data_IF_330107055244
#
_entry.id   IF_330107055244
#
_cell.length_a   1.000
_cell.length_b   1.000
_cell.length_c   1.000
_cell.angle_alpha   90.00
_cell.angle_beta   90.00
_cell.angle_gamma   90.00
#
_symmetry.space_group_name_H-M   'P 1'
#
loop_
_entity.id
_entity.type
_entity.pdbx_description
1 polymer ?
#
# COMPACT_ATOMS: atom_id res chain seq x y z
N UNK A 1 18.78 -9.52 6.38
CA UNK A 1 19.86 -9.99 6.37
C UNK A 1 20.95 -9.58 5.39
N UNK A 2 20.33 -9.17 4.25
CA UNK A 2 21.55 -8.02 2.93
C UNK A 2 21.86 -7.04 3.65
N UNK A 3 20.98 -6.41 3.90
CA UNK A 3 21.34 -4.93 4.55
C UNK A 3 22.81 -4.58 5.46
N UNK A 4 22.83 -6.02 6.23
CA UNK A 4 23.89 -5.87 7.20
C UNK A 4 25.56 -6.06 6.08
N UNK A 5 25.39 -6.28 5.12
CA UNK A 5 26.58 -6.72 4.27
C UNK A 5 26.56 -5.43 3.30
N UNK A 6 26.09 -4.05 3.37
CA UNK A 6 26.19 -3.01 3.03
C UNK A 6 26.37 -1.66 3.39
N UNK A 7 27.25 -1.71 4.99
CA UNK A 7 27.52 -1.17 6.04
C UNK A 7 26.12 -0.01 5.83
N UNK A 8 25.09 -0.48 6.26
CA UNK A 8 23.90 0.57 6.28
C UNK A 8 23.10 0.56 7.81
N UNK A 9 23.34 1.72 8.19
CA UNK A 9 22.67 1.86 9.65
C UNK A 9 21.49 1.34 9.54
N UNK A 10 20.78 0.65 9.85
CA UNK A 10 19.07 0.21 9.44
C UNK A 10 18.37 0.14 10.99
N UNK A 11 17.35 0.67 10.94
CA UNK A 11 16.55 0.75 12.45
C UNK A 11 15.28 0.15 11.92
N UNK A 12 14.72 -0.80 12.94
CA UNK A 12 13.45 -1.63 12.40
C UNK A 12 12.62 -1.33 14.05
N UNK A 13 11.31 -0.78 13.20
CA UNK A 13 10.38 -0.87 14.22
C UNK A 13 8.90 -1.27 14.01
N UNK A 14 8.24 -1.66 14.83
CA UNK A 14 6.91 -2.05 14.49
C UNK A 14 5.64 -0.46 15.06
N UNK A 15 5.51 -0.38 13.50
CA UNK A 15 4.38 1.37 13.68
C UNK A 15 3.25 1.20 13.37
N UNK A 16 2.07 1.53 13.48
CA UNK A 16 0.53 1.98 12.69
C UNK A 16 0.56 3.42 11.68
N UNK A 17 1.07 2.71 10.08
CA UNK A 17 1.16 3.87 9.34
C UNK A 17 0.21 5.38 9.83
N UNK A 18 -1.22 5.09 10.63
CA UNK A 18 -1.71 5.94 10.98
C UNK A 18 -1.74 6.93 12.15
N UNK A 19 -0.68 6.36 12.73
CA UNK A 19 0.19 7.30 13.84
C UNK A 19 1.67 7.07 14.62
N UNK A 20 2.37 6.88 12.98
CA UNK A 20 3.84 7.53 13.27
C UNK A 20 4.23 8.74 13.13
N UNK A 21 5.08 9.51 13.51
CA UNK A 21 5.93 10.22 13.90
C UNK A 21 7.70 10.09 13.55
N UNK A 22 8.18 10.44 12.82
CA UNK A 22 10.04 10.24 12.88
C UNK A 22 10.74 11.32 13.15
N UNK A 23 11.62 11.09 14.24
CA UNK A 23 12.43 11.66 15.13
C UNK A 23 13.31 12.50 14.30
N UNK A 24 13.16 12.73 13.07
CA UNK A 24 13.93 13.64 12.00
C UNK A 24 12.90 13.46 10.73
N UNK A 25 13.08 14.78 10.10
CA UNK A 25 12.49 14.72 8.85
C UNK A 25 13.64 13.97 7.70
N UNK A 26 13.06 13.28 7.01
CA UNK A 26 13.85 11.98 6.00
C UNK A 26 13.23 12.93 4.59
N UNK A 27 14.88 12.61 3.54
CA UNK A 27 14.24 13.03 2.67
C UNK A 27 13.41 11.79 1.27
N UNK A 28 13.23 10.62 1.76
CA UNK A 28 12.31 9.93 1.05
C UNK A 28 11.37 8.83 2.39
N UNK A 29 10.23 8.83 1.91
CA UNK A 29 9.29 7.99 2.29
C UNK A 29 8.68 7.00 1.51
N UNK A 30 8.69 5.78 1.44
CA UNK A 30 8.53 5.14 0.20
C UNK A 30 6.71 3.92 1.51
N UNK A 31 5.96 3.89 0.83
CA UNK A 31 4.92 3.03 1.40
C UNK A 31 4.20 1.86 -0.03
N UNK A 32 4.76 0.70 -0.23
CA UNK A 32 5.00 -0.05 -1.33
C UNK A 32 3.57 -1.45 -0.96
N UNK A 33 4.00 -2.39 -2.46
CA UNK A 33 2.90 -3.25 -1.86
C UNK A 33 1.25 -3.36 -1.17
N UNK A 34 0.78 -2.53 -2.12
CA UNK A 34 -0.35 -1.39 -2.08
C UNK A 34 -0.93 -1.43 -0.21
N UNK A 35 0.33 -1.23 0.55
CA UNK A 35 -0.42 -1.17 2.10
C UNK A 35 -1.18 -0.20 2.09
N UNK A 36 -1.00 0.84 1.26
CA UNK A 36 -2.12 1.83 1.46
C UNK A 36 -3.63 1.40 1.81
N UNK A 37 -3.78 0.24 0.71
CA UNK A 37 -4.97 -0.52 1.05
C UNK A 37 -5.50 -1.01 1.99
N UNK A 38 -4.54 -1.73 3.18
CA UNK A 38 -5.22 -1.68 4.43
C UNK A 38 -5.85 -1.02 5.20
N UNK A 39 -5.68 0.50 4.88
CA UNK A 39 -6.29 1.57 5.39
C UNK A 39 -7.58 1.97 5.08
N UNK A 40 -8.72 1.19 5.96
CA UNK A 40 -9.95 1.32 5.12
C UNK A 40 -10.74 2.34 5.63
N UNK A 41 -10.38 3.76 5.84
CA UNK A 41 -11.37 4.42 5.68
C UNK A 41 -10.39 6.06 5.04
N UNK A 42 -11.09 6.96 4.05
CA UNK A 42 -10.12 8.26 4.23
C UNK A 42 -9.55 9.02 5.07
N UNK A 43 -11.05 8.96 6.01
CA UNK A 43 -10.08 9.44 7.15
C UNK A 43 -8.53 9.07 7.49
N UNK A 44 -8.79 8.03 7.60
CA UNK A 44 -7.35 7.31 8.13
C UNK A 44 -5.65 7.07 7.07
N UNK A 45 -6.77 7.29 6.01
CA UNK A 45 -5.97 7.66 4.53
C UNK A 45 -5.10 9.06 4.69
N UNK A 46 -5.99 9.97 4.50
CA UNK A 46 -5.79 11.66 4.91
C UNK A 46 -4.79 11.12 6.16
N UNK A 47 -5.04 11.05 7.20
CA UNK A 47 -4.45 10.92 8.52
C UNK A 47 -2.77 10.37 8.16
N UNK A 48 -2.55 9.30 7.56
CA UNK A 48 -1.64 8.36 7.11
C UNK A 48 -0.80 9.62 6.55
N UNK A 49 -1.22 10.18 5.14
CA UNK A 49 -0.73 10.87 4.52
C UNK A 49 -0.39 12.45 5.09
N UNK A 50 -0.85 13.33 5.95
CA UNK A 50 -0.29 13.84 6.47
C UNK A 50 0.74 14.35 7.60
N UNK A 51 0.70 12.59 7.93
CA UNK A 51 1.98 12.27 8.91
C UNK A 51 3.20 11.67 8.26
N UNK A 52 3.05 11.65 7.02
CA UNK A 52 4.06 11.65 6.14
C UNK A 52 4.48 13.28 5.38
N UNK A 53 3.67 13.81 4.83
CA UNK A 53 3.71 14.83 5.01
C UNK A 53 4.51 15.33 6.14
N UNK A 54 4.47 15.72 7.31
CA UNK A 54 5.01 16.40 8.44
C UNK A 54 6.60 15.79 8.74
N UNK A 55 6.58 14.41 8.22
CA UNK A 55 7.92 13.64 8.17
C UNK A 55 8.72 13.89 7.05
N UNK A 56 8.44 14.61 6.33
CA UNK A 56 8.93 14.65 5.26
C UNK A 56 10.22 15.76 5.47
N UNK A 57 11.95 15.96 4.87
CA UNK A 57 12.02 17.48 4.42
C UNK A 57 11.30 18.41 3.49
N UNK A 58 11.90 19.70 3.30
CA UNK A 58 11.18 20.16 1.99
C UNK A 58 12.21 19.79 0.93
N UNK A 59 11.23 19.40 -0.37
CA UNK A 59 11.76 18.82 -1.57
C UNK A 59 11.86 17.17 -1.44
N UNK A 60 11.71 16.49 0.10
CA UNK A 60 11.64 15.50 0.10
C UNK A 60 10.39 14.71 -0.65
N UNK A 61 10.58 13.51 -0.77
CA UNK A 61 9.59 12.77 -2.22
C UNK A 61 8.91 11.26 -0.90
N UNK A 62 7.59 11.26 -1.33
CA UNK A 62 6.98 10.24 -1.09
C UNK A 62 6.27 9.64 -2.26
N UNK A 63 6.58 8.09 -2.34
CA UNK A 63 6.46 7.21 -2.69
C UNK A 63 5.60 6.35 -2.84
N UNK A 64 3.96 5.60 -2.97
CA UNK A 64 3.25 4.23 -2.78
C UNK A 64 2.34 4.26 -3.42
N UNK A 65 2.25 2.98 -3.70
CA UNK A 65 1.31 2.36 -4.71
C UNK A 65 0.37 2.12 -4.18
N UNK A 66 -0.83 1.44 -4.88
CA UNK A 66 -2.19 1.39 -4.65
C UNK A 66 -2.97 0.27 -5.53
N UNK A 67 -3.86 -0.40 -5.37
CA UNK A 67 -4.77 -1.24 -6.11
C UNK A 67 -5.38 -0.50 -7.10
N UNK A 68 -5.73 -0.43 -7.89
CA UNK A 68 -6.79 0.11 -8.91
C UNK A 68 -8.34 -0.32 -8.14
N UNK A 69 -9.37 0.37 -8.58
CA UNK A 69 -10.79 0.03 -9.09
C UNK A 69 -10.76 -0.95 -9.98
N UNK A 70 -10.45 -1.14 -11.07
CA UNK A 70 -9.89 -2.09 -11.80
C UNK A 70 -10.17 -3.24 -11.39
N UNK A 71 -8.50 -2.75 -10.81
CA UNK A 71 -8.10 -4.52 -10.34
C UNK A 71 -8.93 -4.97 -9.09
N UNK A 72 -9.59 -4.05 -8.39
CA UNK A 72 -10.52 -4.98 -7.01
C UNK A 72 -11.75 -5.25 -7.75
N UNK A 73 -12.44 -4.60 -8.54
CA UNK A 73 -13.83 -4.86 -8.82
C UNK A 73 -13.80 -5.84 -10.55
N UNK A 74 -12.74 -6.36 -11.32
CA UNK A 74 -13.14 -6.85 -12.04
C UNK A 74 -12.02 -8.06 -12.06
N UNK A 75 -10.61 -7.86 -11.36
CA UNK A 75 -9.69 -9.16 -11.69
C UNK A 75 -10.04 -9.78 -10.06
N UNK A 76 -9.48 -9.47 -8.96
CA UNK A 76 -9.79 -9.63 -7.55
C UNK A 76 -11.52 -10.20 -7.22
N UNK A 77 -12.36 -9.68 -8.05
CA UNK A 77 -13.62 -10.62 -7.31
C UNK A 77 -13.91 -11.73 -8.32
N UNK A 78 -14.05 -13.08 -6.65
CA UNK A 78 -14.16 -14.42 -7.53
C UNK A 78 -12.70 -15.01 -7.95
N UNK A 79 -11.54 -14.29 -7.65
CA UNK A 79 -9.94 -14.54 -7.96
C UNK A 79 -10.10 -15.99 -6.62
N UNK A 80 -9.66 -17.04 -6.95
CA UNK A 80 -9.25 -18.31 -6.52
C UNK A 80 -7.98 -19.25 -7.51
N UNK A 81 -7.13 -19.46 -5.91
CA UNK A 81 -5.61 -19.76 -6.30
C UNK A 81 -5.98 -21.18 -5.23
N UNK A 82 -5.75 -22.47 -5.63
CA UNK A 82 -5.13 -23.21 -4.47
C UNK A 82 -4.17 -24.32 -5.23
N UNK A 83 -3.35 -24.39 -4.19
CA UNK A 83 -2.25 -25.73 -4.50
C UNK A 83 -1.91 -26.46 -3.54
N UNK A 84 -1.91 -27.65 -3.73
CA UNK A 84 -1.54 -29.18 -2.84
C UNK A 84 -0.37 -29.68 -3.31
N UNK A 85 0.97 -28.92 -2.98
CA UNK A 85 1.98 -30.09 -3.28
C UNK A 85 2.77 -31.00 -2.06
N UNK A 86 3.51 -31.73 -1.73
CA UNK A 86 3.79 -33.00 -0.96
C UNK A 86 4.34 -32.14 0.44
N UNK A 87 5.01 -30.84 0.89
CA UNK A 87 5.50 -30.32 1.92
C UNK A 87 4.73 -29.36 2.43
N UNK A 88 3.61 -28.53 1.32
CA UNK A 88 2.36 -27.35 1.62
C UNK A 88 1.52 -27.31 1.37
N UNK A 89 0.16 -26.80 1.61
CA UNK A 89 -1.16 -26.75 1.35
C UNK A 89 -1.10 -25.15 0.97
N UNK A 90 -1.80 -24.32 0.52
CA UNK A 90 -2.10 -22.80 0.30
C UNK A 90 -3.31 -23.07 -0.66
N UNK A 91 -4.10 -21.64 -0.28
CA UNK A 91 -5.47 -20.92 -0.54
C UNK A 91 -5.94 -20.03 -0.50
N UNK A 92 -6.18 -19.20 -1.67
CA UNK A 92 -6.43 -17.96 -1.52
C UNK A 92 -7.38 -17.67 -2.64
N UNK A 93 -8.52 -17.52 -1.56
CA UNK A 93 -10.06 -17.00 -2.16
C UNK A 93 -9.87 -14.80 -1.85
N UNK A 94 -10.37 -14.67 -2.95
CA UNK A 94 -10.37 -13.13 -2.73
C UNK A 94 -12.12 -12.89 -3.20
N UNK A 95 -12.98 -12.28 -2.51
CA UNK A 95 -14.79 -11.54 -2.43
C UNK A 95 -14.60 -10.14 -2.47
N UNK A 96 -15.15 -9.77 -3.72
CA UNK A 96 -15.66 -8.31 -3.88
C UNK A 96 -16.96 -8.03 -2.71
N UNK A 97 -16.79 -7.01 -1.57
CA UNK A 97 -17.36 -6.75 -0.85
C UNK A 97 -18.75 -5.42 -1.10
N UNK A 98 -17.89 -4.48 -1.66
CA UNK A 98 -18.05 -3.07 -1.80
C UNK A 98 -17.06 -2.71 -3.38
N UNK A 99 -17.44 -2.08 -3.99
CA UNK A 99 -17.19 -0.99 -4.51
C UNK A 99 -15.57 -0.72 -4.29
N UNK A 100 -14.66 -1.10 -4.68
CA UNK A 100 -13.40 -0.81 -4.19
C UNK A 100 -12.81 -1.70 -2.75
N UNK A 101 -13.68 -2.27 -2.85
CA UNK A 101 -13.25 -3.61 -1.70
C UNK A 101 -13.52 -4.80 -1.31
N UNK A 102 -12.37 -5.42 -1.04
CA UNK A 102 -12.06 -6.87 -1.20
C UNK A 102 -11.62 -7.56 0.30
N UNK A 103 -12.50 -8.78 0.40
CA UNK A 103 -11.79 -9.58 1.21
C UNK A 103 -11.10 -10.53 0.87
N UNK A 104 -9.72 -11.32 2.03
CA UNK A 104 -9.30 -11.82 0.93
C UNK A 104 -9.35 -13.38 2.46
N UNK A 105 -9.57 -13.97 1.88
CA UNK A 105 -9.24 -15.53 2.74
C UNK A 105 -7.86 -16.58 2.24
N UNK A 106 -6.85 -16.46 2.96
CA UNK A 106 -5.83 -17.21 3.18
C UNK A 106 -5.83 -18.40 4.02
N UNK A 107 -5.34 -19.16 3.54
CA UNK A 107 -5.26 -20.53 4.41
C UNK A 107 -3.96 -21.12 3.53
N UNK A 108 -2.98 -21.68 4.44
CA UNK A 108 -1.77 -21.96 4.36
C UNK A 108 -1.82 -23.21 5.64
N UNK A 109 -0.86 -24.48 4.81
CA UNK A 109 -0.80 -25.80 5.73
C UNK A 109 0.35 -26.04 5.54
N UNK A 110 1.66 -26.07 6.28
CA UNK A 110 2.77 -25.94 5.81
C UNK A 110 2.96 -27.69 6.68
N UNK A 111 3.02 -29.02 5.85
CA UNK A 111 2.76 -30.05 6.28
C UNK A 111 4.41 -30.71 7.09
N UNK A 112 4.87 -30.46 6.89
CA UNK A 112 6.58 -30.83 7.48
C UNK A 112 6.18 -30.41 8.89
N UNK A 113 5.84 -29.26 9.12
CA UNK A 113 6.14 -28.67 10.53
C UNK A 113 4.65 -28.25 11.30
N UNK A 114 3.24 -29.07 10.65
CA UNK A 114 2.28 -28.97 10.54
C UNK A 114 1.68 -28.46 11.57
N UNK A 115 2.03 -26.85 10.56
CA UNK A 115 1.63 -25.39 11.00
C UNK A 115 0.40 -25.07 9.98
N UNK A 116 -0.41 -24.55 10.56
CA UNK A 116 -2.39 -23.97 9.48
C UNK A 116 -2.37 -22.67 10.11
N UNK A 117 -2.17 -21.95 9.08
CA UNK A 117 -2.03 -20.50 8.85
C UNK A 117 -3.68 -20.30 8.52
N UNK A 118 -4.66 -19.68 8.94
CA UNK A 118 -5.70 -18.95 8.30
C UNK A 118 -5.67 -17.46 8.72
N UNK A 119 -5.57 -16.40 7.34
CA UNK A 119 -5.79 -14.81 7.80
C UNK A 119 -6.57 -14.66 6.57
N UNK A 120 -7.50 -13.09 7.20
CA UNK A 120 -8.40 -13.05 6.71
C UNK A 120 -8.08 -11.47 6.31
N UNK A 121 -7.63 -10.73 4.88
CA UNK A 121 -7.26 -9.31 4.72
C UNK A 121 -8.62 -8.74 4.15
N UNK A 122 -8.38 -7.07 4.51
CA UNK A 122 -9.55 -6.50 4.19
C UNK A 122 -8.82 -5.30 3.56
N UNK A 123 -8.76 -5.21 2.10
CA UNK A 123 -8.11 -4.00 1.67
C UNK A 123 -9.55 -2.81 0.99
N UNK A 124 -9.06 -2.20 0.56
CA UNK A 124 -9.91 -0.79 -0.07
C UNK A 124 -8.78 0.02 -0.79
N UNK A 125 -9.85 0.42 -2.07
CA UNK A 125 -9.01 1.44 -2.78
C UNK A 125 -10.15 2.20 -3.21
N UNK A 126 -9.62 3.35 -3.58
CA UNK A 126 -10.41 4.68 -4.49
C UNK A 126 -10.69 5.08 -5.69
N UNK A 127 -11.34 5.89 -6.01
CA UNK A 127 -10.65 6.30 -7.30
C UNK A 127 -9.55 7.42 -7.47
N UNK A 128 -8.62 7.73 -8.38
CA UNK A 128 -7.71 8.70 -8.46
C UNK A 128 -7.81 10.17 -7.93
N UNK A 129 -9.42 10.65 -8.24
CA UNK A 129 -9.43 11.80 -7.67
C UNK A 129 -9.28 11.92 -6.41
N UNK A 130 -10.12 10.74 -5.47
CA UNK A 130 -10.15 10.90 -3.87
C UNK A 130 -8.58 10.63 -3.59
N UNK A 131 -7.75 10.18 -3.75
CA UNK A 131 -6.02 10.31 -3.67
C UNK A 131 -5.58 11.64 -3.84
N UNK A 132 -5.69 11.90 -5.02
CA UNK A 132 -5.52 13.44 -5.60
C UNK A 132 -6.20 14.66 -4.46
N UNK A 133 -7.23 14.43 -3.84
CA UNK A 133 -7.83 15.09 -2.89
C UNK A 133 -7.40 14.80 -1.45
N UNK A 134 -7.17 14.08 -1.42
CA UNK A 134 -6.78 13.59 0.24
C UNK A 134 -4.97 14.13 0.39
N UNK A 135 -4.19 13.67 -0.69
CA UNK A 135 -2.75 14.13 -0.81
C UNK A 135 -2.70 16.25 -1.12
N UNK A 136 -3.99 16.55 -1.43
CA UNK A 136 -3.65 17.87 -1.77
C UNK A 136 -4.11 18.51 -0.07
N UNK A 137 -5.15 17.66 0.40
CA UNK A 137 -5.39 18.05 1.79
C UNK A 137 -4.49 18.14 2.54
N UNK A 138 -3.34 16.94 2.60
CA UNK A 138 -2.33 16.82 3.38
C UNK A 138 -1.15 17.67 3.18
N UNK A 139 -0.98 18.58 2.43
CA UNK A 139 -0.43 19.49 1.70
C UNK A 139 0.83 19.21 0.48
N UNK A 140 0.49 17.93 0.25
CA UNK A 140 1.03 17.40 -1.51
C UNK A 140 0.20 18.23 -2.47
N UNK A 141 0.97 19.48 -3.35
CA UNK A 141 0.94 20.04 -4.38
C UNK A 141 1.17 19.66 -5.70
N UNK A 142 2.39 19.05 -5.47
CA UNK A 142 3.24 18.70 -6.78
C UNK A 142 3.00 16.47 -6.61
N UNK A 143 2.29 16.51 -7.18
CA UNK A 143 1.74 14.94 -7.26
C UNK A 143 1.69 14.52 -8.89
N UNK A 144 2.24 13.29 -9.20
CA UNK A 144 2.16 12.62 -10.36
C UNK A 144 2.06 10.90 -9.98
N UNK A 145 1.18 10.46 -11.00
CA UNK A 145 0.87 9.25 -10.93
C UNK A 145 0.87 8.39 -12.35
N UNK A 146 1.00 7.13 -12.01
CA UNK A 146 1.48 6.00 -13.36
C UNK A 146 0.75 5.07 -13.01
N UNK A 147 0.67 4.34 -14.43
CA UNK A 147 0.67 2.49 -14.37
C UNK A 147 2.22 1.74 -13.63
N UNK A 148 1.89 0.58 -13.56
CA UNK A 148 2.78 -0.27 -13.02
C UNK A 148 3.89 -0.22 -14.56
N UNK A 149 5.19 0.40 -14.37
CA UNK A 149 6.10 0.34 -15.49
C UNK A 149 5.23 0.89 -16.77
N UNK A 150 4.14 1.52 -16.78
CA UNK A 150 3.76 2.19 -18.22
C UNK A 150 2.97 3.99 -17.38
N UNK A 151 2.23 4.65 -18.47
CA UNK A 151 1.47 5.82 -18.48
C UNK A 151 -0.04 5.02 -18.08
N UNK A 152 -0.63 5.40 -17.22
CA UNK A 152 -1.91 5.85 -16.36
C UNK A 152 -3.05 5.24 -17.49
N UNK A 153 -3.40 4.09 -17.20
CA UNK A 153 -4.28 3.80 -17.81
C UNK A 153 -6.21 3.30 -17.62
N UNK A 154 -7.45 3.41 -18.02
CA UNK A 154 -8.43 2.92 -17.11
C UNK A 154 -8.36 1.52 -16.58
N UNK A 155 -7.43 0.58 -17.28
CA UNK A 155 -7.16 -0.93 -16.52
C UNK A 155 -5.90 -0.98 -16.21
N UNK A 156 -4.83 -0.13 -15.60
CA UNK A 156 -4.13 -0.06 -15.13
C UNK A 156 -4.13 -1.18 -14.05
N UNK A 157 -3.77 -2.09 -13.76
CA UNK A 157 -4.21 -3.01 -12.29
C UNK A 157 -3.23 -2.14 -11.12
N UNK A 158 -2.15 -1.19 -11.22
CA UNK A 158 -1.87 -0.70 -10.10
C UNK A 158 -1.49 0.71 -10.27
N UNK A 159 -1.18 1.56 -9.72
CA UNK A 159 -1.27 2.93 -9.02
C UNK A 159 -0.28 3.65 -8.41
N UNK A 160 0.52 3.99 -8.84
CA UNK A 160 2.01 4.17 -8.47
C UNK A 160 1.68 5.66 -8.30
N UNK A 161 1.83 6.24 -7.19
CA UNK A 161 2.07 7.75 -6.75
C UNK A 161 3.51 8.40 -6.32
N UNK A 162 4.02 9.17 -6.93
CA UNK A 162 5.10 10.27 -6.76
C UNK A 162 4.72 12.14 -5.80
N UNK A 163 4.89 11.82 -4.76
CA UNK A 163 4.61 13.13 -4.41
C UNK A 163 5.53 13.83 -3.84
N UNK A 164 5.93 15.41 -4.13
CA UNK A 164 6.99 15.79 -3.74
C UNK A 164 6.62 16.92 -2.65
N UNK A 165 7.31 17.24 -1.37
CA UNK A 165 6.62 18.33 -0.23
C UNK A 165 7.47 19.14 -0.81
N UNK A 166 6.85 20.40 -1.45
CA UNK A 166 7.38 21.23 -1.75
C UNK A 166 6.87 22.90 -0.81
N UNK A 167 8.03 23.59 -0.95
CA UNK A 167 8.18 24.92 -0.03
C UNK A 167 6.81 25.70 -0.70
N UNK A 168 5.79 25.76 0.36
CA UNK A 168 4.69 27.02 -0.08
C UNK A 168 5.08 28.18 -0.54
N UNK A 169 4.66 28.14 -2.01
CA UNK A 169 4.87 29.57 -2.97
C UNK A 169 4.44 30.64 -2.10
N UNK A 170 4.47 31.64 -1.58
CA UNK A 170 3.82 32.92 -0.85
C UNK A 170 3.30 33.35 -2.54
#
# INVERSE_FOLDING_TARGET
LKAMEADVNLLLGRVDMTDFVTDKAVDLILCLCDSINYVLSKKKVLRTFKNVYESLKYNGTFIFDVDSLYKMDEILDGYFEEEDADDFYFKWHVEKTALGKVEHEIEIIDKENNEHIKEMHYQQTYDIEIYLSLLKQAGFTDVQYYGEFEEYHDKSQRIIFICHKRRGGK
#
